data_IF_999029324577
#
_entry.id   IF_999029324577
#
_cell.length_a   1.000
_cell.length_b   1.000
_cell.length_c   1.000
_cell.angle_alpha   90.00
_cell.angle_beta   90.00
_cell.angle_gamma   90.00
#
_symmetry.space_group_name_H-M   'P 1'
#
loop_
_entity.id
_entity.type
_entity.pdbx_description
1 polymer ?
#
# COMPACT_ATOMS: atom_id res chain seq x y z
N UNK A 1 13.18 24.54 30.84
CA UNK A 1 12.43 25.30 30.54
C UNK A 1 11.68 25.19 28.75
N UNK A 2 12.48 26.05 28.00
CA UNK A 2 12.08 26.20 26.61
C UNK A 2 12.27 25.06 25.77
N UNK A 3 13.47 24.02 26.17
CA UNK A 3 13.48 22.70 25.85
C UNK A 3 12.14 21.96 25.50
N UNK A 4 11.71 22.24 27.08
CA UNK A 4 10.33 21.00 27.23
C UNK A 4 9.10 21.93 26.71
N UNK A 5 9.02 23.25 26.17
CA UNK A 5 7.87 24.01 25.55
C UNK A 5 8.30 23.80 23.97
N UNK A 6 9.35 23.78 23.51
CA UNK A 6 9.37 22.91 22.01
C UNK A 6 9.23 21.85 21.79
N UNK A 7 9.64 20.81 22.66
CA UNK A 7 9.39 19.53 22.56
C UNK A 7 7.34 19.17 22.46
N UNK A 8 6.88 20.02 23.49
CA UNK A 8 5.46 20.31 23.30
C UNK A 8 5.07 20.52 22.24
N UNK A 9 5.40 21.60 21.88
CA UNK A 9 4.95 22.61 20.29
C UNK A 9 5.12 21.65 19.56
N UNK A 10 6.41 20.71 19.16
CA UNK A 10 6.58 20.17 18.00
C UNK A 10 5.58 18.84 18.29
N UNK A 11 5.46 18.43 19.08
CA UNK A 11 4.02 16.85 19.28
C UNK A 11 2.86 17.54 19.22
N UNK A 12 2.22 19.20 19.66
CA UNK A 12 1.24 19.57 18.63
C UNK A 12 1.16 19.73 17.29
N UNK A 13 2.01 19.28 16.57
CA UNK A 13 2.22 19.93 14.84
C UNK A 13 2.04 18.02 14.53
N UNK A 14 2.15 17.18 15.06
CA UNK A 14 1.73 15.99 14.74
C UNK A 14 0.32 15.69 15.11
N UNK A 15 -0.20 16.49 16.12
CA UNK A 15 -1.92 16.85 17.03
C UNK A 15 -2.44 17.21 15.43
N UNK A 16 -2.00 18.28 15.28
CA UNK A 16 -2.65 18.72 14.06
C UNK A 16 -2.44 18.20 13.43
N UNK A 17 -1.35 17.53 12.73
CA UNK A 17 -0.99 16.62 11.21
C UNK A 17 -2.16 15.46 11.34
N UNK A 18 -2.63 14.48 12.32
CA UNK A 18 -3.84 13.72 12.89
C UNK A 18 -5.06 14.57 12.29
N UNK A 19 -5.32 15.66 13.04
CA UNK A 19 -6.28 16.26 13.23
C UNK A 19 -6.83 16.89 11.84
N UNK A 20 -5.76 17.91 10.93
CA UNK A 20 -5.88 17.65 9.63
C UNK A 20 -6.26 16.88 8.87
N UNK A 21 -5.60 15.58 8.60
CA UNK A 21 -5.79 14.80 7.76
C UNK A 21 -7.42 14.15 8.55
N UNK A 22 -7.35 13.87 9.60
CA UNK A 22 -8.75 12.88 9.82
C UNK A 22 -10.15 13.87 9.95
N UNK A 23 -10.22 15.09 9.99
CA UNK A 23 -11.14 15.88 9.57
C UNK A 23 -11.13 16.24 8.69
N UNK A 24 -10.37 15.95 7.57
CA UNK A 24 -9.99 17.11 6.51
C UNK A 24 -9.85 18.75 6.63
N UNK A 25 -9.74 19.35 7.31
CA UNK A 25 -8.91 20.41 7.81
C UNK A 25 -7.62 20.93 6.86
N UNK A 26 -7.48 20.99 5.62
CA UNK A 26 -6.40 21.58 4.94
C UNK A 26 -5.70 22.82 5.60
N UNK A 27 -6.62 23.53 5.87
CA UNK A 27 -6.43 24.85 6.51
C UNK A 27 -5.30 24.86 7.53
N UNK A 28 -5.92 23.96 8.75
CA UNK A 28 -5.01 23.29 9.75
C UNK A 28 -3.64 22.66 9.50
N UNK A 29 -4.11 22.05 8.45
CA UNK A 29 -2.77 20.88 8.18
C UNK A 29 -1.57 21.79 7.42
N UNK A 30 -2.48 23.30 6.73
CA UNK A 30 -1.02 23.64 5.29
C UNK A 30 -0.07 24.69 7.02
N UNK A 31 -0.69 24.78 8.26
CA UNK A 31 -0.09 25.65 9.19
C UNK A 31 0.91 24.76 9.63
N UNK A 32 1.06 23.53 9.79
CA UNK A 32 2.24 22.86 10.39
C UNK A 32 3.35 22.92 9.44
N UNK A 33 3.37 22.97 8.10
CA UNK A 33 4.36 22.20 7.21
C UNK A 33 5.05 23.91 7.52
N UNK A 34 6.76 23.77 7.37
CA UNK A 34 7.26 24.79 6.83
C UNK A 34 7.09 25.18 5.29
N UNK A 35 7.80 26.30 4.92
CA UNK A 35 7.46 27.19 3.53
C UNK A 35 7.75 25.92 2.41
N UNK A 36 9.07 25.62 2.81
CA UNK A 36 10.03 24.24 1.98
C UNK A 36 10.20 23.37 3.08
N UNK A 37 9.54 21.62 2.51
CA UNK A 37 9.56 20.60 3.26
C UNK A 37 10.12 19.93 2.33
N UNK A 38 10.74 18.67 2.93
CA UNK A 38 11.51 17.73 2.49
C UNK A 38 10.65 16.38 2.94
N UNK A 39 10.02 16.08 1.85
CA UNK A 39 9.01 14.68 1.89
C UNK A 39 9.63 13.50 0.87
N UNK A 40 9.85 12.28 1.76
CA UNK A 40 10.12 11.21 1.14
C UNK A 40 9.25 10.08 1.82
N UNK A 41 8.47 9.67 0.72
CA UNK A 41 7.12 9.15 0.94
C UNK A 41 7.21 7.81 -0.26
N UNK A 42 8.40 7.83 -0.52
CA UNK A 42 8.63 6.40 -1.95
C UNK A 42 8.84 5.02 -1.37
N UNK A 43 8.79 4.98 -0.02
CA UNK A 43 8.81 3.59 0.48
C UNK A 43 7.54 2.88 0.84
N UNK A 44 6.58 3.81 0.31
CA UNK A 44 4.90 3.70 0.11
C UNK A 44 4.56 4.17 -1.27
N UNK A 45 5.71 3.83 -2.24
CA UNK A 45 5.20 4.11 -3.70
C UNK A 45 4.52 5.47 -4.16
N UNK A 46 4.99 6.03 -3.43
CA UNK A 46 4.38 7.74 -3.39
C UNK A 46 5.70 8.74 -3.98
N UNK A 47 6.09 8.10 -5.45
CA UNK A 47 7.06 8.50 -6.01
C UNK A 47 8.39 9.18 -5.35
N UNK A 48 8.96 9.76 -6.26
CA UNK A 48 10.81 9.99 -5.78
C UNK A 48 10.20 10.97 -4.45
N UNK A 49 11.51 10.63 -3.64
CA UNK A 49 11.88 11.81 -2.39
C UNK A 49 11.84 13.43 -2.96
N UNK A 50 11.55 14.45 -2.60
CA UNK A 50 11.61 15.63 -3.04
C UNK A 50 11.49 16.74 -1.79
N UNK A 51 11.84 17.88 -2.35
CA UNK A 51 11.51 19.03 -1.45
C UNK A 51 9.81 19.50 -2.21
N UNK A 52 9.35 20.01 -1.24
CA UNK A 52 7.99 20.94 -1.88
C UNK A 52 7.76 22.02 -0.86
N UNK A 53 6.90 22.62 -2.00
CA UNK A 53 6.57 23.73 -0.70
C UNK A 53 5.52 23.49 -0.39
N UNK A 54 5.17 23.97 1.23
CA UNK A 54 3.95 23.69 1.89
C UNK A 54 2.52 23.60 1.20
N UNK A 55 2.20 24.19 0.22
CA UNK A 55 0.82 24.20 -0.56
C UNK A 55 0.97 22.77 -1.55
N UNK A 56 2.40 22.60 -2.16
CA UNK A 56 2.26 21.16 -2.79
C UNK A 56 2.05 20.12 -1.91
N UNK A 57 2.78 20.09 -0.45
CA UNK A 57 2.46 18.85 0.50
C UNK A 57 1.20 18.44 0.57
N UNK A 58 0.31 20.13 0.73
CA UNK A 58 -0.72 20.24 1.37
C UNK A 58 -2.06 19.30 0.34
N UNK A 59 -1.37 19.80 -0.83
CA UNK A 59 -2.22 19.53 -2.37
C UNK A 59 -2.57 17.76 -2.33
N UNK A 60 -1.00 17.23 -2.21
CA UNK A 60 -0.63 15.94 -2.31
C UNK A 60 -1.60 15.48 -1.10
N UNK A 61 -1.70 15.34 0.06
CA UNK A 61 -2.21 15.11 1.06
C UNK A 61 -3.49 15.17 1.20
N UNK A 62 -4.20 16.28 0.54
CA UNK A 62 -5.78 16.67 0.66
C UNK A 62 -5.76 15.81 -0.77
N UNK A 63 -5.11 15.18 -1.51
CA UNK A 63 -5.81 14.45 -2.87
C UNK A 63 -6.37 13.43 -2.22
N UNK A 64 -5.11 12.30 -1.56
CA UNK A 64 -5.14 11.24 -1.08
C UNK A 64 -6.17 10.87 0.40
N UNK A 65 -6.76 11.82 1.08
CA UNK A 65 -7.22 11.95 1.82
C UNK A 65 -8.97 12.55 1.40
N UNK A 66 -8.67 12.83 0.57
CA UNK A 66 -10.63 13.44 0.00
C UNK A 66 -11.57 12.57 -0.92
N UNK A 67 -11.31 11.60 -1.43
CA UNK A 67 -12.20 10.01 -1.42
C UNK A 67 -13.25 10.33 -0.69
N UNK A 68 -14.64 10.26 -1.18
CA UNK A 68 -15.74 10.26 -1.19
C UNK A 68 -15.74 9.35 0.12
N UNK A 69 -16.57 9.38 1.35
CA UNK A 69 -16.69 7.63 2.21
C UNK A 69 -15.28 7.91 2.90
N UNK A 70 -14.17 8.10 2.56
CA UNK A 70 -12.56 7.86 3.11
C UNK A 70 -13.22 8.47 4.70
N UNK A 71 -12.85 7.74 5.67
CA UNK A 71 -12.20 8.03 6.82
C UNK A 71 -11.61 7.48 7.53
N UNK A 72 -10.23 8.47 8.27
CA UNK A 72 -9.25 7.97 8.40
C UNK A 72 -9.07 8.29 10.06
N UNK A 73 -8.56 7.61 10.87
CA UNK A 73 -7.71 7.91 12.03
C UNK A 73 -6.44 7.74 12.44
N UNK A 74 -5.48 8.85 12.43
CA UNK A 74 -4.54 8.64 13.03
C UNK A 74 -3.85 8.96 14.43
N UNK A 75 -3.44 7.95 14.49
CA UNK A 75 -2.51 7.65 16.14
C UNK A 75 -0.81 7.94 16.17
N UNK A 76 -0.72 9.14 16.61
CA UNK A 76 0.48 9.78 17.33
C UNK A 76 1.43 9.46 18.20
N UNK A 77 2.26 8.60 18.31
CA UNK A 77 2.68 7.72 19.84
C UNK A 77 4.31 7.99 19.38
N UNK A 78 4.78 7.79 20.91
CA UNK A 78 5.85 7.42 21.33
C UNK A 78 7.10 8.30 20.63
N UNK A 79 6.96 9.80 20.90
CA UNK A 79 7.53 10.69 20.77
C UNK A 79 9.38 10.70 21.04
N UNK A 80 10.01 11.00 20.06
CA UNK A 80 11.78 10.89 20.49
C UNK A 80 11.89 12.22 20.11
N UNK A 81 12.27 12.80 20.87
CA UNK A 81 12.48 14.51 19.80
C UNK A 81 13.86 14.86 20.53
N UNK A 82 14.96 15.48 19.92
CA UNK A 82 15.70 16.00 20.58
C UNK A 82 16.22 17.74 20.01
N UNK A 83 15.88 18.74 20.38
CA UNK A 83 15.94 19.55 20.11
C UNK A 83 17.18 20.37 20.12
N UNK A 84 17.66 21.57 19.19
CA UNK A 84 19.06 21.87 19.54
C UNK A 84 18.59 23.31 18.94
N UNK A 85 18.94 23.94 19.62
CA UNK A 85 18.22 25.70 19.56
C UNK A 85 16.83 25.75 18.86
N UNK A 86 17.06 26.21 17.70
CA UNK A 86 16.09 26.44 16.80
C UNK A 86 16.04 25.22 15.68
N UNK A 87 16.33 24.77 15.73
CA UNK A 87 16.44 22.73 15.31
C UNK A 87 15.95 21.93 16.17
N UNK A 88 15.39 20.80 15.40
CA UNK A 88 14.93 19.64 15.91
C UNK A 88 15.06 18.28 14.97
N UNK A 89 15.04 17.08 15.36
CA UNK A 89 15.07 15.84 15.13
C UNK A 89 13.93 15.08 15.93
N UNK A 90 13.12 14.59 15.16
CA UNK A 90 12.87 13.12 15.70
C UNK A 90 11.94 12.19 14.90
N UNK A 91 11.81 11.02 15.88
CA UNK A 91 11.20 9.86 15.60
C UNK A 91 9.89 9.91 15.99
N UNK A 92 8.49 9.88 15.37
CA UNK A 92 7.38 9.35 16.16
C UNK A 92 6.70 8.13 15.17
N UNK A 93 6.25 7.42 16.50
CA UNK A 93 5.01 6.05 15.94
C UNK A 93 3.60 6.30 15.01
N UNK A 94 3.57 6.06 14.29
CA UNK A 94 2.24 6.45 13.67
C UNK A 94 1.37 5.19 13.24
N UNK A 95 0.18 4.77 14.13
CA UNK A 95 -0.79 4.32 13.33
C UNK A 95 -1.91 4.60 12.67
N UNK A 96 -2.04 4.03 11.73
CA UNK A 96 -3.17 5.20 10.72
C UNK A 96 -3.95 3.67 10.27
N UNK A 97 -5.57 4.09 10.26
CA UNK A 97 -6.68 3.49 10.12
C UNK A 97 -7.82 4.41 9.05
N UNK A 98 -7.77 3.54 7.74
CA UNK A 98 -8.66 3.88 7.38
C UNK A 98 -9.60 2.77 6.57
N UNK A 99 -10.84 3.47 6.47
CA UNK A 99 -12.06 3.01 6.18
C UNK A 99 -12.59 3.45 4.74
N UNK A 100 -13.10 2.83 3.77
CA UNK A 100 -14.23 2.81 2.90
C UNK A 100 -15.00 2.44 2.56
N UNK A 101 -16.30 2.36 2.84
CA UNK A 101 -17.29 1.42 2.86
C UNK A 101 -17.10 0.37 3.80
N UNK A 102 -16.82 -0.86 3.63
CA UNK A 102 -16.75 -1.66 4.72
C UNK A 102 -14.94 -2.20 5.07
N UNK A 103 -14.90 -1.93 3.24
CA UNK A 103 -13.21 -1.83 3.59
C UNK A 103 -12.24 -0.98 4.71
N UNK A 104 -11.48 -1.83 5.03
CA UNK A 104 -10.29 -1.48 6.06
C UNK A 104 -8.90 -1.39 5.72
N UNK A 105 -7.95 -0.44 6.14
CA UNK A 105 -6.64 -0.75 5.92
C UNK A 105 -6.01 -0.63 7.70
N UNK A 106 -5.08 -0.83 8.01
CA UNK A 106 -4.47 -0.74 9.03
C UNK A 106 -2.84 -0.36 8.65
N UNK A 107 -2.07 1.18 8.89
CA UNK A 107 -1.03 1.04 8.44
C UNK A 107 -0.03 1.41 9.74
N UNK A 108 1.34 0.77 9.74
CA UNK A 108 1.98 1.14 10.90
C UNK A 108 3.31 1.62 10.38
N UNK A 109 4.00 2.96 10.73
CA UNK A 109 5.16 3.43 9.98
C UNK A 109 5.69 4.05 11.55
N UNK A 110 7.17 4.55 11.01
CA UNK A 110 7.67 5.93 11.77
C UNK A 110 7.42 6.54 10.63
N UNK A 111 7.62 8.14 10.61
CA UNK A 111 7.96 9.26 10.44
C UNK A 111 9.44 9.74 11.53
N UNK A 112 10.47 10.03 10.58
CA UNK A 112 11.56 10.64 10.37
C UNK A 112 11.46 12.21 10.17
N UNK A 113 11.17 12.86 10.92
CA UNK A 113 10.99 13.96 10.81
C UNK A 113 12.01 14.99 11.00
N UNK A 114 12.21 16.26 10.35
CA UNK A 114 13.10 17.45 10.98
C UNK A 114 12.20 18.79 11.00
N UNK A 115 12.35 19.83 11.94
CA UNK A 115 11.30 20.71 12.43
C UNK A 115 12.65 21.89 12.82
N UNK A 116 12.24 23.11 12.85
CA UNK A 116 12.73 24.20 12.39
C UNK A 116 11.30 25.25 13.12
N UNK A 117 11.65 26.51 13.97
CA UNK A 117 11.67 27.34 14.51
C UNK A 117 11.74 28.66 13.83
N UNK A 118 10.81 29.12 13.41
CA UNK A 118 10.45 29.73 12.30
C UNK A 118 9.36 30.86 13.04
N UNK A 119 10.92 32.10 13.45
CA UNK A 119 9.79 33.12 14.65
C UNK A 119 9.44 32.35 15.56
N UNK A 120 8.49 32.65 16.53
CA UNK A 120 7.98 31.94 17.61
C UNK A 120 7.45 30.95 17.55
N UNK A 121 6.98 30.21 16.08
CA UNK A 121 6.32 28.73 15.61
C UNK A 121 7.38 27.81 15.29
N UNK A 122 6.75 26.50 15.91
CA UNK A 122 7.48 25.39 15.49
C UNK A 122 7.06 25.01 13.98
N UNK A 123 8.13 24.28 12.63
CA UNK A 123 6.97 23.54 11.59
C UNK A 123 8.15 22.70 11.28
N UNK A 124 6.99 21.65 10.43
CA UNK A 124 8.03 20.49 10.03
C UNK A 124 8.70 20.68 8.88
N UNK A 125 9.95 20.76 8.75
CA UNK A 125 10.61 20.79 7.73
C UNK A 125 11.27 19.57 6.89
N UNK A 126 11.17 18.38 6.98
CA UNK A 126 11.24 16.79 6.32
C UNK A 126 10.25 15.75 7.09
N UNK A 127 9.80 15.24 6.30
CA UNK A 127 8.71 13.97 7.04
C UNK A 127 9.39 13.28 5.87
N UNK A 128 10.10 11.66 6.83
CA UNK A 128 10.17 10.48 5.83
C UNK A 128 9.42 9.60 6.85
N UNK A 129 8.82 8.92 5.72
CA UNK A 129 7.82 7.40 6.50
C UNK A 129 8.43 6.27 6.07
N UNK A 130 8.61 5.41 6.76
CA UNK A 130 9.17 4.08 7.18
C UNK A 130 8.16 3.36 7.65
N UNK A 131 7.33 2.80 6.34
CA UNK A 131 6.45 1.69 6.51
C UNK A 131 6.98 0.79 7.62
N UNK A 132 6.40 -0.24 8.03
CA UNK A 132 6.26 -1.38 9.48
C UNK A 132 6.23 -2.70 8.51
N UNK A 133 4.43 -2.73 8.63
CA UNK A 133 3.65 -3.33 8.52
C UNK A 133 2.40 -2.71 8.12
N UNK A 134 1.50 -3.24 7.04
CA UNK A 134 0.01 -2.90 6.68
C UNK A 134 -0.65 -4.45 6.69
N UNK A 135 -1.70 -4.06 7.42
CA UNK A 135 -3.22 -5.27 7.21
C UNK A 135 -4.39 -4.85 6.97
N UNK A 136 -5.00 -5.28 5.67
CA UNK A 136 -6.58 -5.13 5.20
C UNK A 136 -6.38 -4.91 3.96
N UNK A 137 -7.19 -4.16 3.38
CA UNK A 137 -7.66 -3.92 2.27
C UNK A 137 -7.17 -2.99 1.74
N UNK A 138 -5.76 -2.61 0.08
CA UNK A 138 -5.34 -1.47 -0.20
C UNK A 138 -5.75 -0.13 -0.06
N UNK A 139 -6.97 -0.19 0.45
CA UNK A 139 -7.65 1.28 0.31
C UNK A 139 -7.36 2.44 -0.28
N UNK A 140 -5.66 2.59 0.44
CA UNK A 140 -5.08 3.72 -0.19
C UNK A 140 -5.02 4.05 -1.81
N UNK A 141 -4.16 2.67 -2.09
CA UNK A 141 -3.81 2.64 -2.97
C UNK A 141 -4.24 1.94 -4.32
N UNK A 142 -5.66 2.25 -3.93
CA UNK A 142 -6.67 2.60 -4.97
C UNK A 142 -7.08 4.10 -5.53
N UNK A 143 -6.82 5.27 -4.43
CA UNK A 143 -6.73 6.46 -4.38
C UNK A 143 -6.16 7.26 -6.00
N UNK A 144 -4.95 6.51 -6.18
CA UNK A 144 -4.45 7.53 -7.22
C UNK A 144 -4.35 6.87 -9.14
N UNK A 145 -5.10 5.80 -8.87
CA UNK A 145 -5.35 5.52 -10.16
C UNK A 145 -7.10 5.72 -10.51
N UNK A 146 -7.60 5.83 -11.67
CA UNK A 146 -9.17 5.95 -11.68
C UNK A 146 -9.20 4.65 -11.62
N UNK A 147 -10.56 4.43 -11.13
CA UNK A 147 -11.19 3.10 -11.21
C UNK A 147 -11.71 2.59 -12.30
N UNK A 148 -11.00 1.29 -12.92
CA UNK A 148 -11.12 1.11 -14.00
C UNK A 148 -12.74 0.62 -14.63
N UNK A 149 -13.20 1.47 -15.48
CA UNK A 149 -14.78 0.77 -15.90
C UNK A 149 -15.73 -0.24 -15.41
N UNK A 150 -16.33 -0.91 -14.69
CA UNK A 150 -16.31 -2.13 -14.10
C UNK A 150 -17.08 -3.05 -15.66
N UNK A 151 -16.00 -3.83 -15.78
CA UNK A 151 -16.50 -4.86 -17.43
C UNK A 151 -17.35 -6.03 -16.40
N UNK A 152 -17.34 -6.22 -15.64
CA UNK A 152 -17.43 -7.56 -14.79
C UNK A 152 -17.35 -8.42 -14.44
N UNK A 153 -15.65 -8.63 -15.28
CA UNK A 153 -14.52 -9.44 -14.92
C UNK A 153 -13.89 -9.67 -14.05
N UNK A 154 -13.77 -10.83 -13.92
CA UNK A 154 -11.76 -10.90 -12.54
C UNK A 154 -11.32 -11.35 -13.42
N UNK A 155 -10.09 -11.23 -13.02
CA UNK A 155 -8.80 -11.82 -13.26
C UNK A 155 -8.24 -12.70 -12.50
N UNK A 156 -7.71 -13.58 -12.74
CA UNK A 156 -6.68 -14.39 -11.61
C UNK A 156 -5.38 -14.36 -12.45
N UNK A 157 -4.60 -13.23 -11.77
CA UNK A 157 -3.20 -13.18 -12.59
C UNK A 157 -2.31 -14.12 -11.78
N UNK A 158 -1.50 -14.63 -12.24
CA UNK A 158 -0.36 -15.34 -11.08
C UNK A 158 1.40 -15.33 -11.78
N UNK A 159 1.91 -14.58 -11.04
CA UNK A 159 3.18 -15.02 -11.36
C UNK A 159 4.33 -15.85 -10.48
N UNK A 160 5.06 -16.35 -11.73
CA UNK A 160 5.82 -17.50 -10.50
C UNK A 160 7.19 -18.04 -11.22
N UNK A 161 8.07 -18.32 -10.08
CA UNK A 161 9.11 -18.77 -10.49
C UNK A 161 9.34 -20.11 -9.98
N UNK A 162 9.31 -21.61 -11.06
CA UNK A 162 9.87 -22.22 -10.88
C UNK A 162 11.08 -23.06 -10.52
N UNK A 163 11.14 -24.34 -9.39
CA UNK A 163 12.50 -24.90 -9.21
C UNK A 163 12.30 -25.69 -10.20
N UNK A 164 13.41 -26.11 -11.08
CA UNK A 164 13.44 -26.68 -12.56
C UNK A 164 13.44 -28.12 -11.81
N UNK A 165 14.12 -28.66 -10.92
CA UNK A 165 14.39 -29.71 -10.14
C UNK A 165 13.25 -29.84 -9.45
N UNK A 166 12.56 -29.78 -9.10
CA UNK A 166 11.09 -30.20 -8.22
C UNK A 166 10.32 -30.05 -9.74
N UNK A 167 10.17 -30.78 -10.72
CA UNK A 167 9.50 -30.63 -11.50
C UNK A 167 7.91 -31.78 -11.49
N UNK A 168 8.04 -33.08 -10.23
CA UNK A 168 6.91 -33.72 -10.08
C UNK A 168 6.21 -32.98 -9.00
N UNK A 169 6.69 -32.14 -8.20
CA UNK A 169 5.73 -31.21 -7.14
C UNK A 169 4.95 -29.89 -8.33
N UNK A 170 5.70 -29.61 -9.26
CA UNK A 170 4.95 -28.68 -10.37
C UNK A 170 3.83 -29.40 -10.98
N UNK A 171 4.09 -30.47 -11.63
CA UNK A 171 2.98 -31.27 -12.29
C UNK A 171 1.79 -31.79 -11.63
N UNK A 172 2.32 -31.72 -10.46
CA UNK A 172 1.20 -32.08 -9.19
C UNK A 172 0.48 -31.11 -8.99
N UNK A 173 0.82 -29.89 -8.75
CA UNK A 173 -0.12 -28.57 -8.04
C UNK A 173 -0.47 -27.71 -9.21
N UNK A 174 -0.09 -27.90 -10.36
CA UNK A 174 -0.56 -27.35 -11.55
C UNK A 174 -1.96 -27.76 -12.31
N UNK A 175 -1.59 -29.20 -12.13
CA UNK A 175 -2.79 -30.50 -12.61
C UNK A 175 -3.98 -30.50 -11.58
N UNK A 176 -3.50 -30.26 -10.49
CA UNK A 176 -4.75 -29.70 -9.25
C UNK A 176 -5.57 -28.71 -9.29
N UNK A 177 -4.59 -27.44 -9.65
CA UNK A 177 -5.26 -26.48 -9.13
C UNK A 177 -6.05 -25.75 -10.08
N UNK A 178 -5.28 -26.03 -11.78
CA UNK A 178 -6.05 -25.60 -13.14
C UNK A 178 -7.47 -25.98 -13.35
N UNK A 179 -7.78 -27.34 -13.27
CA UNK A 179 -9.28 -28.04 -13.21
C UNK A 179 -9.82 -27.37 -12.17
N UNK A 180 -9.67 -27.35 -10.73
CA UNK A 180 -10.39 -26.21 -9.83
C UNK A 180 -10.79 -25.59 -10.17
N UNK A 181 -10.03 -24.30 -10.69
CA UNK A 181 -10.07 -23.15 -11.28
C UNK A 181 -11.11 -23.19 -12.57
N UNK A 182 -11.05 -23.97 -13.28
CA UNK A 182 -11.81 -24.04 -14.51
C UNK A 182 -13.34 -24.68 -14.23
N UNK A 183 -13.21 -25.42 -13.04
CA UNK A 183 -14.37 -25.63 -12.61
C UNK A 183 -15.28 -24.66 -11.92
N UNK A 184 -14.33 -23.94 -11.40
CA UNK A 184 -15.12 -22.69 -10.73
C UNK A 184 -15.35 -21.69 -11.61
N UNK A 185 -15.64 -21.76 -12.87
CA UNK A 185 -16.44 -20.97 -13.94
C UNK A 185 -15.02 -20.81 -14.75
N UNK A 186 -13.58 -20.45 -14.38
CA UNK A 186 -12.51 -20.20 -15.38
C UNK A 186 -12.08 -20.49 -16.55
N UNK A 187 -12.00 -19.35 -17.04
CA UNK A 187 -11.35 -19.27 -18.57
C UNK A 187 -9.77 -20.24 -18.68
N UNK A 188 -9.65 -21.39 -19.86
CA UNK A 188 -8.76 -21.88 -20.55
C UNK A 188 -7.64 -20.95 -19.48
N UNK A 189 -6.11 -21.24 -18.85
CA UNK A 189 -4.97 -20.22 -18.72
C UNK A 189 -4.32 -19.56 -19.62
N UNK A 190 -4.05 -18.34 -19.84
CA UNK A 190 -3.50 -17.77 -20.81
C UNK A 190 -1.99 -17.75 -20.03
N UNK A 191 -1.16 -18.23 -20.72
CA UNK A 191 0.44 -17.82 -20.01
C UNK A 191 0.35 -17.54 -21.04
N UNK A 192 1.57 -16.14 -20.20
CA UNK A 192 2.43 -15.31 -20.96
C UNK A 192 3.62 -15.31 -20.60
N UNK A 193 4.73 -15.91 -21.97
CA UNK A 193 6.15 -15.49 -21.51
C UNK A 193 6.72 -14.64 -21.73
N UNK A 194 7.79 -13.75 -20.24
CA UNK A 194 7.86 -12.94 -20.84
C UNK A 194 9.42 -12.97 -21.18
N UNK A 195 9.39 -12.13 -22.10
CA UNK A 195 11.05 -11.95 -23.32
C UNK A 195 12.40 -11.51 -23.00
N UNK A 196 11.98 -10.01 -22.07
CA UNK A 196 12.97 -8.96 -21.47
C UNK A 196 12.28 -8.08 -20.47
N UNK A 197 12.92 -7.23 -19.48
CA UNK A 197 12.60 -6.50 -18.97
C UNK A 197 13.49 -4.88 -19.12
N UNK A 198 12.63 -4.14 -18.85
CA UNK A 198 13.03 -2.61 -19.34
C UNK A 198 13.60 -1.76 -18.00
N UNK A 199 13.21 -2.20 -16.77
CA UNK A 199 13.30 -1.65 -15.88
C UNK A 199 13.25 -2.80 -14.72
N UNK A 200 14.18 -3.41 -14.00
CA UNK A 200 13.94 -4.48 -12.76
C UNK A 200 14.71 -5.72 -13.18
N UNK A 201 14.40 -7.01 -12.19
CA UNK A 201 14.81 -7.92 -12.68
C UNK A 201 14.27 -9.17 -13.31
N UNK A 202 14.44 -9.73 -13.93
CA UNK A 202 13.23 -11.52 -14.16
C UNK A 202 13.30 -11.87 -13.42
N UNK A 203 12.60 -11.93 -11.74
CA UNK A 203 13.21 -13.07 -11.52
C UNK A 203 11.82 -14.02 -11.70
N UNK A 204 10.56 -13.56 -12.23
CA UNK A 204 9.50 -14.23 -12.45
C UNK A 204 9.84 -14.84 -14.22
N UNK A 205 9.49 -16.77 -14.42
CA UNK A 205 10.00 -17.21 -15.09
C UNK A 205 8.75 -17.74 -16.35
N UNK A 206 7.49 -17.18 -15.27
CA UNK A 206 5.95 -17.54 -15.94
C UNK A 206 5.00 -16.60 -15.50
N UNK A 207 3.99 -16.24 -16.40
CA UNK A 207 2.66 -15.43 -16.31
C UNK A 207 1.55 -15.95 -16.37
N UNK A 208 0.62 -16.23 -15.82
CA UNK A 208 -0.74 -16.70 -16.22
C UNK A 208 -2.12 -15.76 -15.90
N UNK A 209 -2.72 -15.80 -16.85
CA UNK A 209 -4.06 -15.07 -16.62
C UNK A 209 -5.39 -16.00 -16.55
N UNK A 210 -6.23 -16.23 -15.60
CA UNK A 210 -7.45 -17.07 -16.05
C UNK A 210 -8.44 -15.86 -15.91
N UNK A 211 -9.52 -16.07 -16.62
CA UNK A 211 -10.53 -15.51 -16.31
C UNK A 211 -11.85 -15.79 -16.07
N UNK A 212 -12.70 -14.52 -15.26
CA UNK A 212 -14.04 -15.21 -14.50
C UNK A 212 -15.09 -14.23 -14.94
N UNK A 213 -16.28 -14.60 -15.59
CA UNK A 213 -17.03 -13.80 -16.03
C UNK A 213 -18.33 -14.16 -14.79
N UNK A 214 -18.79 -12.49 -14.26
CA UNK A 214 -19.86 -12.51 -13.30
C UNK A 214 -19.47 -13.42 -12.16
N UNK A 215 -20.20 -12.28 -10.84
CA UNK A 215 -19.87 -12.76 -9.69
C UNK A 215 -19.63 -14.14 -8.93
N UNK A 216 -20.76 -14.76 -9.76
CA UNK A 216 -20.66 -16.26 -9.03
C UNK A 216 -19.24 -17.00 -9.08
N UNK A 217 -18.83 -17.06 -10.76
CA UNK A 217 -17.59 -17.66 -10.86
C UNK A 217 -16.32 -17.05 -9.79
N UNK A 218 -16.33 -15.82 -9.64
CA UNK A 218 -15.95 -14.11 -9.11
C UNK A 218 -15.76 -15.06 -7.91
N UNK A 219 -16.61 -15.41 -7.12
CA UNK A 219 -16.96 -15.89 -5.43
C UNK A 219 -16.41 -17.55 -5.63
N UNK A 220 -16.99 -18.34 -6.65
CA UNK A 220 -16.38 -19.57 -6.53
C UNK A 220 -15.02 -19.58 -6.85
N UNK A 221 -14.19 -18.99 -7.64
CA UNK A 221 -12.47 -19.06 -7.57
C UNK A 221 -12.06 -18.42 -6.53
N UNK A 222 -12.55 -17.84 -5.49
CA UNK A 222 -12.06 -17.57 -4.28
C UNK A 222 -12.26 -18.59 -3.00
N UNK A 223 -13.72 -19.37 -3.54
CA UNK A 223 -13.62 -20.62 -2.36
C UNK A 223 -12.76 -21.40 -3.24
N UNK A 224 -12.68 -21.66 -4.34
CA UNK A 224 -11.08 -22.65 -4.21
C UNK A 224 -9.75 -22.47 -3.29
N UNK A 225 -9.46 -21.32 -3.39
CA UNK A 225 -8.37 -20.90 -2.69
C UNK A 225 -8.44 -21.32 -1.16
N UNK A 226 -9.58 -21.71 -0.48
CA UNK A 226 -10.10 -21.71 0.86
C UNK A 226 -10.41 -23.28 0.96
N UNK A 227 -10.48 -23.87 0.12
CA UNK A 227 -11.09 -25.43 0.21
C UNK A 227 -10.04 -26.32 0.73
N UNK A 228 -10.28 -27.34 1.42
CA UNK A 228 -9.36 -28.25 1.82
C UNK A 228 -8.76 -29.17 0.56
N UNK A 229 -9.32 -29.37 -0.83
CA UNK A 229 -8.75 -29.54 -1.82
C UNK A 229 -7.55 -28.70 -2.10
N UNK A 230 -7.93 -27.37 -2.24
CA UNK A 230 -6.40 -26.50 -2.35
C UNK A 230 -5.35 -26.57 -1.32
N UNK A 231 -6.09 -26.73 -0.11
CA UNK A 231 -4.96 -26.99 0.78
C UNK A 231 -4.20 -28.05 0.96
N UNK A 232 -4.64 -28.91 0.40
CA UNK A 232 -4.06 -30.66 0.28
C UNK A 232 -2.74 -29.92 -1.50
N UNK A 233 -2.92 -29.33 -2.00
CA UNK A 233 -1.51 -28.76 -2.97
C UNK A 233 -0.40 -28.17 -2.34
N UNK A 234 -0.88 -27.37 -1.04
CA UNK A 234 0.17 -26.02 -1.08
C UNK A 234 1.40 -26.57 -0.55
N UNK A 235 1.43 -27.99 -0.01
CA UNK A 235 3.33 -28.49 -0.03
C UNK A 235 3.91 -28.45 -1.49
N UNK A 236 2.89 -28.96 -2.36
CA UNK A 236 3.67 -29.06 -4.00
C UNK A 236 4.05 -27.71 -4.49
N UNK A 237 2.94 -26.69 -3.63
CA UNK A 237 3.22 -25.38 -4.45
C UNK A 237 4.83 -25.16 -4.11
N UNK A 238 4.52 -24.91 -2.73
CA UNK A 238 5.63 -24.13 -1.98
C UNK A 238 7.12 -25.36 -1.96
N UNK A 239 6.85 -26.23 -2.71
CA UNK A 239 7.96 -26.98 -3.26
C UNK A 239 8.70 -26.66 -4.52
N UNK A 240 7.53 -26.63 -5.45
CA UNK A 240 7.38 -26.00 -6.79
C UNK A 240 8.01 -24.89 -7.41
N UNK A 241 7.91 -23.99 -6.66
CA UNK A 241 8.30 -22.27 -6.51
C UNK A 241 9.06 -21.78 -5.60
N UNK A 242 10.40 -20.86 -6.00
CA UNK A 242 10.70 -20.14 -5.18
C UNK A 242 10.28 -19.17 -5.14
N UNK A 243 9.17 -18.32 -6.09
CA UNK A 243 8.20 -17.10 -5.70
C UNK A 243 7.07 -17.12 -6.22
N UNK A 244 6.02 -17.43 -5.84
CA UNK A 244 4.92 -17.28 -6.54
C UNK A 244 4.01 -16.28 -6.02
N UNK A 245 3.23 -15.33 -6.65
CA UNK A 245 1.89 -14.48 -6.32
C UNK A 245 1.19 -15.09 -7.21
N UNK A 246 -0.68 -15.01 -6.60
CA UNK A 246 -1.59 -15.36 -7.14
C UNK A 246 -2.25 -13.88 -7.05
N UNK A 247 -3.03 -13.49 -7.53
CA UNK A 247 -3.40 -11.75 -6.58
C UNK A 247 -4.87 -11.95 -8.14
N UNK A 248 -6.37 -11.57 -7.36
CA UNK A 248 -7.19 -11.51 -7.98
C UNK A 248 -7.15 -10.29 -8.50
N UNK A 249 -7.86 -9.91 -9.63
CA UNK A 249 -8.02 -8.44 -10.20
C UNK A 249 -9.12 -7.82 -10.62
N UNK A 250 -9.94 -7.00 -10.96
CA UNK A 250 -11.52 -6.95 -11.01
C UNK A 250 -10.84 -5.95 -11.88
N UNK A 251 -11.27 -6.38 -13.33
CA UNK A 251 -11.33 -5.52 -14.49
C UNK A 251 -10.09 -4.89 -15.21
N UNK A 252 -9.25 -5.50 -16.16
CA UNK A 252 -8.54 -4.84 -16.54
C UNK A 252 -9.18 -4.07 -17.93
N UNK A 253 -8.96 -2.53 -17.89
CA UNK A 253 -9.93 -1.78 -18.90
C UNK A 253 -9.34 -2.17 -20.31
N UNK A 254 -9.99 -2.32 -20.84
CA UNK A 254 -9.61 -2.66 -22.29
C UNK A 254 -9.96 -1.00 -23.22
N UNK A 255 -8.37 -1.30 -23.86
CA UNK A 255 -8.49 -0.36 -24.75
C UNK A 255 -9.80 0.01 -25.49
#
# INVERSE_FOLDING_TARGET
MEELAAKQAIIELHYKYALGIDKKDWTTFRTIVHDRVYGDFSKWGMGAPGELSADEMTAMVQGLFSKEGLVTQHYMTNFLIDVVEDMAHGEVYVFARHKLGEEVMNLNAYYICDYIKTGEAWKISSIEMIPRWDEGADVIRFFNLPDPKPTGKTYLFVTATPILEQHNALERYVGGVIPMLMQAGGSAPKIIKQDYSVVGHTDTFMSMIIEFNGDDANKAARAVFESEAYAALVPDRDKAFSKMNIAFYSDMPQA
#
